data_IF_333512223681
#
_entry.id   IF_333512223681
#
_cell.length_a   1.000
_cell.length_b   1.000
_cell.length_c   1.000
_cell.angle_alpha   90.00
_cell.angle_beta   90.00
_cell.angle_gamma   90.00
#
_symmetry.space_group_name_H-M   'P 1'
#
loop_
_entity.id
_entity.type
_entity.pdbx_description
1 polymer ?
#
# COMPACT_ATOMS: atom_id res chain seq x y z
N UNK A 1 1.37 -16.15 -26.20
CA UNK A 1 1.61 -15.02 -25.35
C UNK A 1 1.32 -16.23 -23.61
N UNK A 2 2.44 -16.20 -22.98
CA UNK A 2 2.06 -17.18 -21.59
C UNK A 2 0.83 -15.68 -20.55
N UNK A 3 0.33 -16.40 -20.27
CA UNK A 3 -0.63 -15.84 -18.71
C UNK A 3 0.15 -15.09 -17.73
N UNK A 4 1.19 -16.06 -17.61
CA UNK A 4 2.08 -15.69 -16.65
C UNK A 4 3.10 -14.58 -16.88
N UNK A 5 3.44 -14.20 -17.98
CA UNK A 5 3.96 -12.97 -18.69
C UNK A 5 2.69 -11.55 -18.60
N UNK A 6 1.29 -12.04 -19.17
CA UNK A 6 0.33 -10.99 -18.32
C UNK A 6 0.15 -10.69 -17.26
N UNK A 7 0.49 -11.55 -16.10
CA UNK A 7 0.21 -11.44 -15.27
C UNK A 7 1.55 -10.48 -14.66
N UNK A 8 2.70 -10.77 -15.02
CA UNK A 8 4.43 -10.33 -14.38
C UNK A 8 3.85 -9.23 -15.46
N UNK A 9 3.53 -8.19 -16.44
CA UNK A 9 3.00 -7.20 -16.81
C UNK A 9 2.20 -6.23 -16.29
N UNK A 10 1.08 -6.98 -15.62
CA UNK A 10 -0.17 -6.00 -14.76
C UNK A 10 0.78 -6.37 -13.56
N UNK A 11 1.11 -5.57 -12.83
CA UNK A 11 1.92 -4.78 -11.51
C UNK A 11 0.58 -5.49 -10.69
N UNK A 12 -0.02 -6.58 -9.88
CA UNK A 12 -0.66 -6.36 -8.43
C UNK A 12 -0.75 -5.73 -7.94
N UNK A 13 -2.24 -4.91 -7.50
CA UNK A 13 -2.11 -3.98 -6.85
C UNK A 13 -1.62 -4.81 -5.10
N UNK A 14 -1.28 -4.12 -4.12
CA UNK A 14 -0.88 -3.79 -3.10
C UNK A 14 -2.05 -4.08 -1.86
N UNK A 15 -1.99 -5.12 -1.55
CA UNK A 15 -3.21 -5.15 -0.35
C UNK A 15 -3.10 -4.08 0.47
N UNK A 16 -4.52 -3.98 0.89
CA UNK A 16 -4.58 -2.42 2.20
C UNK A 16 -3.57 -2.93 3.15
N UNK A 17 -3.12 -4.00 3.88
CA UNK A 17 -2.24 -3.81 5.34
C UNK A 17 -0.68 -3.54 4.68
N UNK A 18 -0.66 -4.49 3.54
CA UNK A 18 0.41 -3.90 2.60
C UNK A 18 0.58 -2.75 2.69
N UNK A 19 -0.30 -1.89 2.17
CA UNK A 19 -0.04 -0.50 1.67
C UNK A 19 0.37 0.43 2.91
N UNK A 20 -0.97 0.05 4.22
CA UNK A 20 -0.29 0.44 5.38
C UNK A 20 0.68 0.68 5.87
N UNK A 21 1.53 -0.62 6.06
CA UNK A 21 2.57 -0.80 6.16
C UNK A 21 3.80 0.48 5.47
N UNK A 22 3.63 -0.10 4.41
CA UNK A 22 4.73 0.93 3.52
C UNK A 22 4.50 2.44 4.06
N UNK A 23 2.94 2.94 3.82
CA UNK A 23 3.08 4.39 3.83
C UNK A 23 3.48 4.78 5.84
N UNK A 24 3.42 3.69 6.72
CA UNK A 24 3.59 3.97 8.09
C UNK A 24 5.30 4.06 8.03
N UNK A 25 5.90 3.76 7.60
CA UNK A 25 6.95 3.86 7.49
C UNK A 25 7.63 4.90 7.04
N UNK A 26 7.47 5.35 5.58
CA UNK A 26 7.37 6.26 5.19
C UNK A 26 7.12 7.71 5.99
N UNK A 27 5.87 7.39 6.50
CA UNK A 27 5.57 8.36 7.08
C UNK A 27 6.81 9.05 8.44
N UNK A 28 7.14 7.68 9.24
CA UNK A 28 7.84 8.00 10.23
C UNK A 28 9.16 8.58 9.98
N UNK A 29 9.69 7.72 8.75
CA UNK A 29 11.52 8.46 8.21
C UNK A 29 10.79 9.74 7.85
N UNK A 30 9.87 10.35 7.07
CA UNK A 30 10.14 11.94 6.85
C UNK A 30 9.63 12.35 8.03
N UNK A 31 8.84 11.91 9.19
CA UNK A 31 8.43 12.93 10.00
C UNK A 31 10.12 12.95 11.42
N UNK A 32 11.08 11.83 10.86
CA UNK A 32 12.12 11.93 11.56
C UNK A 32 12.98 13.46 10.48
N UNK A 33 13.05 13.44 9.70
CA UNK A 33 13.50 14.35 8.15
C UNK A 33 14.27 13.84 7.53
N UNK A 34 14.10 12.41 7.32
CA UNK A 34 14.98 11.67 6.12
C UNK A 34 14.47 12.18 5.09
N UNK A 35 15.02 12.30 3.73
CA UNK A 35 14.79 12.73 2.13
C UNK A 35 14.24 10.92 1.39
N UNK A 36 13.61 11.15 0.84
CA UNK A 36 12.93 9.94 -0.06
C UNK A 36 14.30 9.14 -0.60
N UNK A 37 15.67 9.85 -0.81
CA UNK A 37 16.76 8.74 -1.32
C UNK A 37 17.43 8.78 -0.16
N UNK A 38 17.11 8.77 0.86
CA UNK A 38 17.68 9.00 2.04
C UNK A 38 16.78 7.34 2.67
N UNK A 39 15.33 6.99 2.79
CA UNK A 39 14.55 6.14 3.21
C UNK A 39 14.74 5.12 2.30
N UNK A 40 15.06 5.48 1.05
CA UNK A 40 14.94 4.32 0.06
C UNK A 40 16.24 4.13 0.23
N UNK A 41 17.46 4.27 0.76
CA UNK A 41 18.94 3.67 0.97
C UNK A 41 18.79 2.67 2.23
N UNK A 42 17.81 3.79 3.49
CA UNK A 42 17.36 2.74 4.49
C UNK A 42 16.87 1.45 4.79
N UNK A 43 15.48 1.59 3.72
CA UNK A 43 14.81 0.85 3.52
C UNK A 43 15.53 -0.80 3.07
N UNK A 44 16.75 -0.50 1.98
CA UNK A 44 17.65 -1.77 1.39
C UNK A 44 18.88 -2.10 2.76
N UNK A 45 19.05 -1.19 3.42
CA UNK A 45 20.34 -1.61 4.47
C UNK A 45 19.05 -2.73 5.48
N UNK A 46 18.23 -2.46 6.08
CA UNK A 46 17.36 -2.35 7.21
C UNK A 46 16.40 -3.64 6.75
N UNK A 47 16.04 -3.99 5.56
CA UNK A 47 15.58 -5.19 4.90
C UNK A 47 14.06 -4.98 5.72
N UNK A 48 13.52 -3.87 6.03
CA UNK A 48 12.35 -3.84 6.26
C UNK A 48 11.34 -4.25 5.40
N UNK A 49 11.74 -3.86 3.87
CA UNK A 49 10.64 -3.85 3.12
C UNK A 49 11.54 -4.74 1.75
N UNK A 50 10.57 -5.79 1.16
CA UNK A 50 11.17 -6.53 0.37
C UNK A 50 11.56 -6.05 -1.00
N UNK A 51 12.51 -6.50 -0.80
CA UNK A 51 13.70 -6.22 -2.30
C UNK A 51 13.23 -5.89 -3.52
N UNK A 52 12.17 -6.11 -3.73
CA UNK A 52 11.48 -6.20 -5.24
C UNK A 52 11.24 -4.80 -5.23
N UNK A 53 10.33 -4.11 -4.22
CA UNK A 53 9.68 -2.76 -3.74
C UNK A 53 10.82 -1.57 -3.82
N UNK A 54 12.25 -2.60 -3.24
CA UNK A 54 13.30 -1.26 -3.16
C UNK A 54 13.88 -0.94 -3.98
N UNK A 55 13.93 -1.89 -5.35
CA UNK A 55 14.45 -1.81 -6.57
C UNK A 55 14.00 -1.05 -7.06
N UNK A 56 12.50 -1.29 -7.11
CA UNK A 56 11.55 -0.64 -7.61
C UNK A 56 11.20 0.77 -7.13
N UNK A 57 11.27 1.25 -6.66
CA UNK A 57 11.59 2.46 -5.68
C UNK A 57 13.28 3.44 -6.50
N UNK A 58 13.95 2.37 -6.26
CA UNK A 58 15.82 3.14 -6.88
C UNK A 58 15.40 3.58 -8.22
N UNK A 59 14.92 2.84 -8.93
CA UNK A 59 14.37 2.58 -10.55
C UNK A 59 13.48 4.04 -10.50
N UNK A 60 12.36 3.68 -10.11
CA UNK A 60 11.79 5.32 -9.93
C UNK A 60 12.38 6.28 -9.71
N UNK A 61 13.40 6.73 -8.65
CA UNK A 61 14.07 7.67 -8.26
C UNK A 61 15.55 8.06 -9.29
N UNK A 62 15.54 7.12 -10.15
CA UNK A 62 16.88 7.25 -11.29
C UNK A 62 16.16 7.81 -12.67
N UNK A 63 15.19 7.69 -12.55
CA UNK A 63 13.86 7.80 -13.81
C UNK A 63 13.74 9.17 -13.87
N UNK A 64 13.74 10.15 -12.26
CA UNK A 64 13.77 11.57 -11.59
C UNK A 64 11.87 11.54 -11.47
N UNK A 65 11.65 10.36 -11.26
CA UNK A 65 9.97 10.12 -10.46
C UNK A 65 9.56 10.60 -9.67
N UNK A 66 8.56 11.26 -9.29
CA UNK A 66 7.80 11.88 -8.26
C UNK A 66 7.40 10.79 -6.96
N UNK A 67 7.49 10.88 -5.35
CA UNK A 67 6.67 10.38 -4.65
C UNK A 67 5.55 9.33 -5.12
N UNK A 68 4.09 10.34 -5.67
CA UNK A 68 3.28 9.91 -6.11
C UNK A 68 3.54 8.86 -7.46
N UNK A 69 4.10 8.78 -8.16
CA UNK A 69 4.66 8.31 -9.36
C UNK A 69 5.66 6.80 -9.24
N UNK A 70 6.17 6.98 -7.72
CA UNK A 70 7.14 5.71 -7.57
C UNK A 70 6.01 4.73 -7.14
N UNK A 71 4.89 5.31 -5.81
CA UNK A 71 3.74 4.67 -4.92
C UNK A 71 2.93 3.94 -6.37
N UNK A 72 2.98 4.75 -7.39
CA UNK A 72 2.35 4.05 -7.82
C UNK A 72 2.36 2.98 -8.59
N UNK A 73 4.00 3.14 -9.25
CA UNK A 73 4.53 1.87 -9.87
C UNK A 73 4.21 0.45 -8.79
N UNK A 74 4.01 0.68 -7.92
CA UNK A 74 4.51 0.01 -6.55
C UNK A 74 2.81 -0.75 -6.22
N UNK A 75 2.07 -0.15 -6.68
CA UNK A 75 1.04 -0.78 -6.84
C UNK A 75 -0.57 -0.53 -5.96
N UNK A 76 0.08 0.64 -4.92
CA UNK A 76 -0.95 1.84 -4.87
C UNK A 76 -2.08 2.20 -5.12
N UNK A 77 -2.97 1.99 -4.57
CA UNK A 77 -4.92 2.47 -5.34
C UNK A 77 -4.80 3.97 -5.70
N UNK A 78 -5.34 4.08 -6.77
CA UNK A 78 -4.87 5.36 -7.45
C UNK A 78 -5.60 6.74 -6.07
N UNK A 79 -6.74 5.71 -5.17
CA UNK A 79 -6.79 7.21 -4.31
C UNK A 79 -5.32 7.44 -3.40
N UNK A 80 -5.12 6.77 -3.17
CA UNK A 80 -3.88 6.61 -2.04
C UNK A 80 -2.59 7.96 -3.31
N UNK A 81 -2.70 7.29 -4.61
CA UNK A 81 -1.60 8.12 -5.72
C UNK A 81 -2.60 9.29 -5.52
N UNK A 82 -3.49 9.92 -5.59
CA UNK A 82 -3.86 11.05 -6.32
C UNK A 82 -3.68 11.81 -5.32
N UNK A 83 -4.15 11.71 -3.82
CA UNK A 83 -3.60 12.20 -2.34
C UNK A 83 -2.14 12.57 -2.83
N UNK A 84 -1.50 11.91 -2.71
CA UNK A 84 -0.18 11.70 -2.54
C UNK A 84 0.53 13.03 -3.69
N UNK A 85 0.18 12.73 -4.85
CA UNK A 85 0.16 13.90 -5.98
C UNK A 85 -0.10 15.54 -5.27
N UNK A 86 -1.31 15.33 -5.03
CA UNK A 86 -1.99 16.86 -4.60
C UNK A 86 -1.04 16.82 -3.55
N UNK A 87 -0.37 16.39 -2.35
CA UNK A 87 0.44 16.39 -1.49
C UNK A 87 1.47 17.41 -1.50
N UNK A 88 2.29 16.59 -2.32
CA UNK A 88 3.89 16.77 -3.22
C UNK A 88 3.31 18.60 -3.99
N UNK A 89 2.20 18.75 -4.51
CA UNK A 89 1.93 19.97 -5.07
C UNK A 89 1.79 21.14 -3.36
N UNK A 90 1.52 20.50 -2.48
CA UNK A 90 0.89 21.41 -1.84
C UNK A 90 2.17 21.71 -0.53
N UNK A 91 2.86 20.64 -0.66
CA UNK A 91 3.61 20.79 0.52
C UNK A 91 3.42 19.91 1.78
N UNK A 92 2.10 19.23 1.83
CA UNK A 92 1.61 18.88 3.04
C UNK A 92 1.84 16.97 3.23
N UNK A 93 2.79 16.53 2.43
CA UNK A 93 2.93 15.22 2.42
C UNK A 93 3.07 14.19 3.57
N UNK A 94 3.62 14.93 5.23
CA UNK A 94 3.50 14.60 6.21
C UNK A 94 2.48 14.45 6.78
N UNK A 95 1.30 15.35 6.46
CA UNK A 95 0.32 15.69 7.16
C UNK A 95 -0.74 14.51 6.14
N UNK A 96 -0.53 14.14 4.85
CA UNK A 96 -1.42 13.18 3.70
C UNK A 96 -1.20 12.34 4.25
N UNK A 97 0.41 11.99 4.32
CA UNK A 97 0.53 10.55 5.08
C UNK A 97 -0.38 9.63 5.83
N UNK A 98 -0.30 10.78 6.89
CA UNK A 98 -1.14 10.43 8.33
C UNK A 98 -2.55 9.75 7.88
N UNK A 99 -3.01 11.02 6.91
CA UNK A 99 -4.53 10.81 6.71
C UNK A 99 -4.88 9.34 5.59
N UNK A 100 -4.03 9.32 4.83
CA UNK A 100 -3.50 7.88 3.95
C UNK A 100 -3.66 6.47 4.43
N UNK A 101 -3.15 6.66 6.18
CA UNK A 101 -3.08 5.48 7.09
C UNK A 101 -3.71 5.57 7.59
N UNK A 102 -5.09 6.55 8.23
CA UNK A 102 -6.34 6.50 8.87
C UNK A 102 -7.34 6.05 7.61
N UNK A 103 -7.38 6.15 6.35
CA UNK A 103 -8.00 6.37 5.67
C UNK A 103 -8.02 4.55 5.30
N UNK A 104 -6.25 3.72 5.14
CA UNK A 104 -6.16 2.48 5.21
C UNK A 104 -6.57 1.72 6.22
N UNK A 105 -6.03 2.35 7.54
CA UNK A 105 -6.87 1.48 8.74
C UNK A 105 -8.51 1.44 8.83
N UNK A 106 -9.36 2.04 8.14
CA UNK A 106 -10.91 2.21 8.18
C UNK A 106 -11.42 1.28 7.30
N UNK A 107 -10.32 1.08 5.95
CA UNK A 107 -10.97 0.50 5.12
C UNK A 107 -10.38 -1.52 5.39
N UNK A 108 -9.37 -1.53 6.58
CA UNK A 108 -9.30 -2.92 7.10
C UNK A 108 -10.26 -2.61 7.72
N UNK A 109 -10.66 -1.92 8.79
CA UNK A 109 -11.75 -2.67 9.53
C UNK A 109 -13.22 -2.70 8.81
N UNK A 110 -13.72 -1.62 7.99
CA UNK A 110 -14.60 -2.29 7.62
C UNK A 110 -14.73 -3.76 6.85
N UNK A 111 -13.62 -3.99 6.04
CA UNK A 111 -13.64 -5.56 5.57
C UNK A 111 -13.16 -6.70 6.80
N UNK A 112 -12.75 -6.57 7.92
CA UNK A 112 -13.04 -7.70 8.90
C UNK A 112 -14.46 -7.34 9.11
N UNK A 113 -15.21 -6.50 9.81
CA UNK A 113 -16.40 -6.36 9.99
C UNK A 113 -17.36 -7.55 8.99
N UNK A 114 -17.24 -6.81 7.94
CA UNK A 114 -18.01 -7.66 6.07
C UNK A 114 -17.65 -9.03 6.34
N UNK A 115 -16.35 -9.45 6.64
CA UNK A 115 -15.98 -11.12 7.26
C UNK A 115 -16.81 -11.60 8.20
N UNK A 116 -17.05 -10.84 8.84
CA UNK A 116 -17.43 -11.04 10.41
C UNK A 116 -19.03 -11.51 10.36
N UNK A 117 -19.94 -10.50 9.46
CA UNK A 117 -20.94 -10.42 9.34
C UNK A 117 -21.33 -11.26 8.11
N UNK A 118 -20.23 -11.73 7.09
CA UNK A 118 -20.86 -12.59 6.25
C UNK A 118 -20.49 -14.36 6.58
N UNK A 119 -19.62 -14.50 7.32
CA UNK A 119 -19.22 -16.04 8.17
C UNK A 119 -20.36 -16.45 8.79
N UNK A 120 -21.11 -15.73 9.45
CA UNK A 120 -22.27 -15.66 10.71
C UNK A 120 -23.73 -16.57 9.63
N UNK A 121 -24.32 -15.58 8.91
CA UNK A 121 -25.25 -16.73 7.88
C UNK A 121 -24.24 -17.87 7.16
N UNK A 122 -23.38 -17.73 6.78
CA UNK A 122 -22.95 -19.16 6.41
C UNK A 122 -22.77 -20.34 7.08
N UNK A 123 -22.49 -19.81 8.00
CA UNK A 123 -22.41 -20.66 9.46
C UNK A 123 -23.88 -21.77 9.32
N UNK A 124 -24.66 -20.73 9.66
CA UNK A 124 -26.43 -20.98 9.85
C UNK A 124 -26.55 -22.15 8.50
N UNK A 125 -26.45 -20.98 7.07
CA UNK A 125 -26.81 -22.20 6.38
C UNK A 125 -26.21 -23.76 6.17
N UNK A 126 -25.05 -23.44 6.37
CA UNK A 126 -24.25 -25.17 7.12
C UNK A 126 -24.54 -26.11 7.63
N UNK A 127 -25.35 -25.26 8.91
CA UNK A 127 -25.65 -25.77 10.12
C UNK A 127 -27.35 -26.37 9.38
N UNK A 128 -28.47 -25.39 8.92
CA UNK A 128 -29.46 -26.38 8.39
C UNK A 128 -29.05 -27.34 7.57
N UNK A 129 -28.36 -27.10 6.22
CA UNK A 129 -27.82 -27.72 5.39
C UNK A 129 -27.49 -29.37 6.61
N UNK A 130 -26.78 -29.25 7.39
CA UNK A 130 -25.94 -30.65 8.12
C UNK A 130 -27.20 -31.16 8.99
N UNK A 131 -28.51 -30.35 9.25
CA UNK A 131 -29.27 -31.19 9.63
C UNK A 131 -30.65 -31.69 9.31
N UNK A 132 -31.35 -30.89 7.62
CA UNK A 132 -31.41 -31.94 6.88
C UNK A 132 -31.22 -33.10 6.13
#
# INVERSE_FOLDING_TARGET
MDISQLIKGRRKKLSTPKQKKIIELFRNLFTSGFHLAEIVDFLQRSALLEEAYVAEMRSGLAAGQSFSQIMKRLGFSDNVVTQLSLSELHGNLNLSLGKIEDYLENLSKVRKKLIEVGTYPLMLLGFLVLIM
#
